data_IF_267846365820
#
_entry.id   IF_267846365820
#
_cell.length_a   1.000
_cell.length_b   1.000
_cell.length_c   1.000
_cell.angle_alpha   90.00
_cell.angle_beta   90.00
_cell.angle_gamma   90.00
#
_symmetry.space_group_name_H-M   'P 1'
#
loop_
_entity.id
_entity.type
_entity.pdbx_description
1 polymer ?
#
# COMPACT_ATOMS: atom_id res chain seq x y z
N UNK A 1 37.49 -15.85 25.62
CA UNK A 1 36.13 -15.07 26.08
C UNK A 1 35.35 -14.80 25.19
N UNK A 2 34.88 -14.71 24.37
CA UNK A 2 33.76 -14.08 23.25
C UNK A 2 32.82 -12.82 23.67
N UNK A 3 33.27 -11.75 23.68
CA UNK A 3 32.43 -10.44 24.20
C UNK A 3 31.27 -10.79 23.31
N UNK A 4 29.83 -11.02 23.80
CA UNK A 4 29.04 -10.83 23.22
C UNK A 4 28.32 -9.54 22.45
N UNK A 5 28.76 -8.99 21.64
CA UNK A 5 28.26 -7.35 21.65
C UNK A 5 26.87 -7.53 20.79
N UNK A 6 26.52 -7.30 21.86
CA UNK A 6 25.07 -6.93 21.58
C UNK A 6 25.17 -5.42 21.00
N UNK A 7 23.98 -5.51 19.43
CA UNK A 7 24.04 -4.41 19.03
C UNK A 7 23.14 -3.07 19.89
N UNK A 8 23.42 -2.23 20.17
CA UNK A 8 22.98 -1.08 20.75
C UNK A 8 21.75 -0.58 19.92
N UNK A 9 20.74 -0.57 20.73
CA UNK A 9 19.35 0.07 19.94
C UNK A 9 19.53 1.22 19.12
N UNK A 10 20.73 2.01 19.02
CA UNK A 10 20.88 2.94 18.26
C UNK A 10 21.35 2.49 16.61
N UNK A 11 22.32 1.19 16.65
CA UNK A 11 22.75 0.54 15.93
C UNK A 11 21.61 0.42 14.99
N UNK A 12 20.79 -0.84 15.87
CA UNK A 12 19.76 -1.73 15.31
C UNK A 12 18.41 -0.52 14.32
N UNK A 13 18.24 1.02 14.96
CA UNK A 13 17.41 1.91 13.95
C UNK A 13 18.23 1.71 13.05
N UNK A 14 19.53 2.66 13.10
CA UNK A 14 20.30 2.98 12.01
C UNK A 14 19.94 1.53 10.96
N UNK A 15 20.76 0.12 11.21
CA UNK A 15 20.81 -0.74 10.44
C UNK A 15 18.80 -0.71 9.68
N UNK A 16 17.74 -0.52 10.33
CA UNK A 16 16.40 -0.44 9.79
C UNK A 16 16.22 0.13 8.83
N UNK A 17 16.74 1.39 9.36
CA UNK A 17 16.73 2.66 8.28
C UNK A 17 17.18 2.28 7.06
N UNK A 18 18.69 1.89 7.12
CA UNK A 18 19.59 1.78 5.79
C UNK A 18 18.87 0.54 5.47
N UNK A 19 18.02 -0.40 5.73
CA UNK A 19 17.21 -1.30 5.25
C UNK A 19 16.04 -0.86 4.06
N UNK A 20 15.53 0.16 5.04
CA UNK A 20 14.07 0.84 4.48
C UNK A 20 14.82 1.68 3.20
N UNK A 21 15.20 2.42 3.18
CA UNK A 21 16.12 3.31 2.55
C UNK A 21 16.54 2.29 1.11
N UNK A 22 17.32 1.83 1.54
CA UNK A 22 17.71 0.43 0.18
C UNK A 22 16.63 0.25 -0.34
N UNK A 23 15.11 -0.78 0.30
CA UNK A 23 14.01 -1.25 -0.61
C UNK A 23 13.42 -0.12 -0.95
N UNK A 24 13.06 0.91 -0.79
CA UNK A 24 12.33 2.17 -1.10
C UNK A 24 13.27 2.18 -2.88
N UNK A 25 14.85 2.37 -2.59
CA UNK A 25 15.57 2.70 -3.78
C UNK A 25 15.21 1.68 -4.99
N UNK A 26 15.28 0.11 -4.58
CA UNK A 26 14.86 -0.45 -5.46
C UNK A 26 13.93 -0.49 -6.30
N UNK A 27 12.85 0.43 -5.41
CA UNK A 27 11.44 0.26 -6.47
C UNK A 27 12.01 0.77 -7.79
N UNK A 28 12.74 1.78 -8.19
CA UNK A 28 13.17 2.71 -8.89
C UNK A 28 13.02 1.16 -10.35
N UNK A 29 14.00 0.35 -10.13
CA UNK A 29 13.52 -0.59 -11.21
C UNK A 29 12.07 -1.48 -11.34
N UNK A 30 11.51 -1.44 -10.49
CA UNK A 30 9.69 -1.19 -10.95
C UNK A 30 9.05 -0.10 -11.56
N UNK A 31 9.35 0.88 -11.88
CA UNK A 31 9.01 1.76 -12.51
C UNK A 31 9.20 1.61 -13.98
N UNK A 32 8.22 0.33 -14.61
CA UNK A 32 8.09 -0.12 -15.53
C UNK A 32 6.29 0.05 -16.42
N UNK A 33 6.65 -0.08 -17.36
CA UNK A 33 5.14 -0.10 -18.28
C UNK A 33 4.24 -0.63 -17.32
N UNK A 34 4.03 -1.21 -16.32
CA UNK A 34 3.05 -1.92 -15.84
C UNK A 34 2.44 -0.98 -14.77
N UNK A 35 3.64 0.31 -14.48
CA UNK A 35 3.39 1.39 -13.05
C UNK A 35 2.39 2.26 -14.05
N UNK A 36 2.73 2.55 -14.90
CA UNK A 36 1.72 3.39 -16.07
C UNK A 36 1.07 3.50 -16.37
N UNK A 37 0.30 2.30 -16.95
CA UNK A 37 -0.85 1.32 -17.07
C UNK A 37 -1.92 1.61 -15.32
N UNK A 38 -1.27 1.01 -14.11
CA UNK A 38 -1.88 1.26 -13.09
C UNK A 38 -2.29 2.42 -12.71
N UNK A 39 -1.19 3.91 -13.10
CA UNK A 39 -1.75 5.05 -12.73
C UNK A 39 -2.81 5.52 -14.04
N UNK A 40 -2.64 5.35 -15.19
CA UNK A 40 -3.43 5.54 -15.99
C UNK A 40 -4.86 4.98 -15.56
N UNK A 41 -5.32 4.07 -15.21
CA UNK A 41 -6.52 2.89 -14.72
C UNK A 41 -7.32 4.07 -13.86
N UNK A 42 -6.18 4.53 -12.73
CA UNK A 42 -6.59 5.30 -11.39
C UNK A 42 -6.95 6.63 -11.92
N UNK A 43 -6.52 7.20 -12.70
CA UNK A 43 -6.70 8.63 -12.93
C UNK A 43 -7.80 8.63 -14.01
N UNK A 44 -8.15 7.48 -14.93
CA UNK A 44 -9.15 7.13 -15.57
C UNK A 44 -10.56 6.52 -14.99
N UNK A 45 -10.13 6.68 -13.54
CA UNK A 45 -11.47 5.99 -12.73
C UNK A 45 -12.93 6.58 -12.60
N UNK A 46 -13.95 6.11 -13.32
CA UNK A 46 -15.34 7.37 -12.98
C UNK A 46 -16.01 6.74 -11.70
N UNK A 47 -15.46 5.73 -10.90
CA UNK A 47 -15.79 5.59 -9.90
C UNK A 47 -15.31 6.07 -8.67
N UNK A 48 -14.84 4.82 -7.94
CA UNK A 48 -13.82 5.10 -6.89
C UNK A 48 -12.87 4.24 -6.70
N UNK A 49 -12.01 4.63 -6.19
CA UNK A 49 -10.89 3.73 -6.09
C UNK A 49 -10.70 2.75 -4.86
N UNK A 50 -10.78 1.42 -4.75
CA UNK A 50 -11.42 0.77 -3.76
C UNK A 50 -9.71 -0.22 -3.50
N UNK A 51 -9.44 0.49 -2.45
CA UNK A 51 -7.96 0.31 -1.92
C UNK A 51 -8.58 -0.92 -0.89
N UNK A 52 -7.76 -2.41 -0.95
CA UNK A 52 -7.90 -3.86 0.23
C UNK A 52 -6.89 -4.54 0.45
N UNK A 53 -7.22 -4.59 1.91
CA UNK A 53 -5.28 -5.34 1.72
C UNK A 53 -5.82 -6.39 3.53
N UNK A 54 -4.84 -7.35 3.87
CA UNK A 54 -4.87 -8.21 5.26
C UNK A 54 -3.73 -7.59 5.75
N UNK A 55 -3.90 -7.67 7.24
CA UNK A 55 -2.71 -7.56 7.85
C UNK A 55 -2.32 -6.02 7.80
N UNK A 56 -0.71 -6.38 7.76
CA UNK A 56 0.24 -5.06 7.73
C UNK A 56 -0.47 -4.10 6.07
N UNK A 57 -0.72 -4.98 5.60
CA UNK A 57 -0.91 -4.03 3.75
C UNK A 57 -2.35 -3.74 3.64
N UNK A 58 -3.37 -4.36 4.95
CA UNK A 58 -4.46 -3.37 5.17
C UNK A 58 -4.52 -2.39 5.77
N UNK A 59 -3.28 -1.93 6.72
CA UNK A 59 -2.53 -0.46 7.47
C UNK A 59 -2.49 0.18 5.86
N UNK A 60 -1.33 -0.32 5.19
CA UNK A 60 -0.90 0.74 4.56
C UNK A 60 -2.48 1.39 3.22
N UNK A 61 -3.04 0.09 2.72
CA UNK A 61 -4.34 0.63 1.78
C UNK A 61 -5.13 1.11 2.34
N UNK A 62 -5.08 1.34 3.82
CA UNK A 62 -6.51 2.03 4.61
C UNK A 62 -6.04 3.60 4.43
N UNK A 63 -4.42 4.11 5.18
CA UNK A 63 -3.95 5.06 4.76
C UNK A 63 -3.67 5.51 3.14
N UNK A 64 -3.40 4.78 2.07
CA UNK A 64 -3.34 5.24 1.00
C UNK A 64 -4.80 5.34 0.08
N UNK A 65 -6.00 4.91 0.78
CA UNK A 65 -7.52 5.23 0.66
C UNK A 65 -7.63 6.45 1.26
N UNK A 66 -6.91 6.98 2.17
CA UNK A 66 -7.42 8.08 2.70
C UNK A 66 -6.56 9.53 1.82
N UNK A 67 -5.35 9.05 1.45
CA UNK A 67 -4.73 9.98 0.92
C UNK A 67 -5.31 10.37 -0.56
N UNK A 68 -5.45 9.29 -1.13
CA UNK A 68 -6.17 9.39 -2.90
C UNK A 68 -7.52 10.59 -2.28
N UNK A 69 -7.91 9.88 -1.52
CA UNK A 69 -9.56 11.32 -1.02
C UNK A 69 -8.91 12.17 -0.78
N UNK A 70 -7.81 13.09 0.23
CA UNK A 70 -7.65 14.18 0.28
C UNK A 70 -6.66 14.90 -0.94
N UNK A 71 -6.68 13.58 -1.84
CA UNK A 71 -6.02 14.31 -2.84
C UNK A 71 -6.65 14.70 -4.30
N UNK A 72 -7.95 14.42 -4.06
CA UNK A 72 -8.65 14.93 -4.50
C UNK A 72 -9.57 13.49 -5.86
N UNK A 73 -9.03 12.07 -5.59
CA UNK A 73 -9.11 10.92 -6.21
C UNK A 73 -10.28 9.85 -5.16
N UNK A 74 -11.47 10.08 -5.37
CA UNK A 74 -12.74 8.88 -4.30
C UNK A 74 -12.02 8.10 -4.44
N UNK A 75 -11.92 7.55 -3.02
CA UNK A 75 -11.16 6.21 -2.53
C UNK A 75 -11.96 5.48 -1.15
N UNK A 76 -11.67 4.67 -0.92
CA UNK A 76 -12.41 4.03 0.14
C UNK A 76 -11.26 2.78 0.46
N UNK A 77 -11.33 2.16 1.57
CA UNK A 77 -11.00 0.89 2.24
C UNK A 77 -12.24 -0.27 2.85
N UNK A 78 -11.73 -1.48 1.90
CA UNK A 78 -12.69 -2.50 2.01
C UNK A 78 -11.56 -3.57 2.49
N UNK A 79 -11.98 -4.19 3.74
CA UNK A 79 -11.59 -5.52 4.36
C UNK A 79 -11.98 -6.28 3.56
N UNK A 80 -10.84 -7.75 3.14
CA UNK A 80 -11.00 -8.89 2.49
C UNK A 80 -12.18 -9.66 3.04
N UNK A 81 -11.88 -9.80 4.62
CA UNK A 81 -12.74 -10.90 5.38
C UNK A 81 -14.38 -9.85 5.49
N UNK A 82 -14.26 -9.08 5.40
CA UNK A 82 -15.57 -7.80 5.62
C UNK A 82 -16.79 -8.43 4.25
N UNK A 83 -15.34 -8.41 2.86
CA UNK A 83 -16.07 -8.11 1.61
C UNK A 83 -16.45 -9.47 1.60
N UNK A 84 -16.26 -10.80 1.81
CA UNK A 84 -16.73 -12.36 1.94
C UNK A 84 -18.05 -11.98 3.07
N UNK A 85 -18.57 -11.55 3.72
CA UNK A 85 -19.85 -11.12 4.12
C UNK A 85 -20.77 -10.73 4.11
N UNK A 86 -20.57 -9.84 2.46
CA UNK A 86 -21.70 -8.90 1.75
C UNK A 86 -20.92 -7.62 1.41
N UNK A 87 -19.80 -6.90 2.16
CA UNK A 87 -19.28 -5.77 1.72
C UNK A 87 -19.06 -5.99 0.52
N UNK A 88 -18.48 -6.91 -0.13
CA UNK A 88 -18.58 -6.99 -1.99
C UNK A 88 -19.19 -6.02 -2.70
N UNK A 89 -20.82 -6.20 -1.99
CA UNK A 89 -22.21 -5.08 -2.24
C UNK A 89 -21.97 -3.85 -3.03
N UNK A 90 -20.50 -3.23 -2.18
CA UNK A 90 -20.07 -2.03 -1.91
C UNK A 90 -19.24 -1.43 -3.33
N UNK A 91 -18.86 -2.35 -4.53
CA UNK A 91 -18.25 -2.28 -5.45
C UNK A 91 -19.45 -1.96 -6.70
N UNK A 92 -19.29 -0.53 -7.06
CA UNK A 92 -19.98 -0.59 -8.64
C UNK A 92 -19.03 -0.75 -9.39
N UNK A 93 -19.52 -0.56 -10.71
CA UNK A 93 -19.29 -0.30 -12.05
C UNK A 93 -18.30 0.89 -12.03
N UNK A 94 -17.59 0.43 -12.80
CA UNK A 94 -16.78 2.00 -13.12
C UNK A 94 -15.58 2.28 -11.85
N UNK A 95 -15.87 1.79 -10.52
CA UNK A 95 -14.71 1.37 -9.65
C UNK A 95 -13.45 0.76 -10.05
N UNK A 96 -12.41 1.03 -9.28
CA UNK A 96 -11.11 0.44 -9.65
C UNK A 96 -10.39 -0.01 -8.26
N UNK A 97 -10.35 -1.44 -8.74
CA UNK A 97 -9.65 -1.80 -6.82
C UNK A 97 -8.39 -1.99 -6.84
N UNK A 98 -7.63 -1.38 -6.06
CA UNK A 98 -6.30 -2.07 -5.66
C UNK A 98 -6.15 -2.82 -4.75
N UNK A 99 -5.48 -3.75 -4.69
CA UNK A 99 -5.58 -5.24 -3.67
C UNK A 99 -3.97 -4.95 -3.48
N UNK A 100 -3.19 -5.43 -1.87
CA UNK A 100 -2.17 -6.13 -1.60
C UNK A 100 -2.44 -6.77 -0.25
#
# INVERSE_FOLDING_TARGET
MSKDRSRTPREVAQSVLQIEAGAVHGLLDQLDESFDRAVGMLKNCQGRVVCSGMGKSGIIMKKLAATLSSTGTPALFLHPAEAIHGDLGMLAEGDVVLAA
#
